data_IF_772883615926
#
_entry.id   IF_772883615926
#
_cell.length_a   1.000
_cell.length_b   1.000
_cell.length_c   1.000
_cell.angle_alpha   90.00
_cell.angle_beta   90.00
_cell.angle_gamma   90.00
#
_symmetry.space_group_name_H-M   'P 1'
#
loop_
_entity.id
_entity.type
_entity.pdbx_description
1 polymer ?
#
# COMPACT_ATOMS: atom_id res chain seq x y z
N UNK A 1 14.22 -9.22 -4.30
CA UNK A 1 12.94 -8.31 -4.60
C UNK A 1 12.71 -7.76 -3.13
N UNK A 2 12.48 -7.01 -3.26
CA UNK A 2 12.09 -5.95 -2.30
C UNK A 2 10.98 -5.12 -2.57
N UNK A 3 10.16 -5.01 -1.54
CA UNK A 3 8.35 -4.25 -1.82
C UNK A 3 8.67 -3.51 -0.43
N UNK A 4 8.39 -2.38 -0.49
CA UNK A 4 8.08 -1.25 0.55
C UNK A 4 6.30 -1.02 0.39
N UNK A 5 6.42 -0.72 1.61
CA UNK A 5 4.77 -0.40 1.85
C UNK A 5 4.79 0.92 3.13
N UNK A 6 4.75 2.17 2.47
CA UNK A 6 4.12 3.06 2.82
C UNK A 6 3.20 3.32 3.59
N UNK A 7 2.63 3.48 4.82
CA UNK A 7 1.45 3.59 5.65
C UNK A 7 1.54 4.46 6.57
N UNK A 8 0.43 5.50 6.30
CA UNK A 8 -0.11 5.87 7.66
C UNK A 8 -0.89 5.46 8.59
N UNK A 9 -0.31 6.23 9.81
CA UNK A 9 -0.42 5.68 11.44
C UNK A 9 -0.61 3.98 11.09
N UNK A 10 -0.38 3.41 12.66
CA UNK A 10 0.59 2.74 13.21
C UNK A 10 -0.93 1.29 13.14
N UNK A 11 -0.53 0.09 12.89
CA UNK A 11 -1.62 -1.12 12.74
C UNK A 11 -1.96 -1.34 14.72
N UNK A 12 -3.05 -1.44 14.69
CA UNK A 12 -3.69 -2.15 16.07
C UNK A 12 -3.54 -3.58 16.40
N UNK A 13 -3.28 -3.85 17.37
CA UNK A 13 -3.10 -5.58 17.83
C UNK A 13 -3.68 -6.93 16.72
N UNK A 14 -5.05 -6.75 16.51
CA UNK A 14 -5.71 -7.73 15.78
C UNK A 14 -5.59 -7.80 14.55
N UNK A 15 -4.87 -6.37 13.96
CA UNK A 15 -4.45 -6.47 12.61
C UNK A 15 -3.10 -6.71 12.38
N UNK A 16 -2.11 -6.41 13.19
CA UNK A 16 -0.85 -6.83 13.70
C UNK A 16 -0.31 -7.48 13.53
N UNK A 17 -1.25 -9.26 13.74
CA UNK A 17 -1.32 -10.56 13.85
C UNK A 17 -1.14 -10.58 12.50
N UNK A 18 -2.41 -10.59 11.58
CA UNK A 18 -2.36 -10.82 10.16
C UNK A 18 -1.15 -10.59 9.43
N UNK A 19 -0.87 -9.09 9.42
CA UNK A 19 0.29 -7.82 8.96
C UNK A 19 1.47 -9.23 9.28
N UNK A 20 2.08 -9.00 10.59
CA UNK A 20 3.43 -10.02 10.58
C UNK A 20 3.25 -11.78 9.91
N UNK A 21 2.44 -12.14 10.25
CA UNK A 21 1.66 -13.24 9.58
C UNK A 21 2.14 -13.38 7.88
N UNK A 22 1.77 -12.16 7.30
CA UNK A 22 1.62 -12.04 5.65
C UNK A 22 3.34 -11.81 5.56
N UNK A 23 3.85 -10.69 6.56
CA UNK A 23 5.47 -10.53 6.29
C UNK A 23 6.01 -11.80 6.44
N UNK A 24 5.71 -12.80 7.43
CA UNK A 24 6.47 -13.24 7.72
C UNK A 24 6.41 -14.71 6.57
N UNK A 25 5.52 -14.70 5.81
CA UNK A 25 4.77 -16.29 4.77
C UNK A 25 5.70 -15.36 3.39
N UNK A 26 5.87 -14.10 3.22
CA UNK A 26 6.55 -13.39 1.71
C UNK A 26 7.83 -13.76 2.12
N UNK A 27 8.57 -13.59 3.30
CA UNK A 27 10.23 -13.69 3.31
C UNK A 27 10.72 -14.31 2.62
N UNK A 28 9.94 -15.73 2.46
CA UNK A 28 9.92 -17.17 1.22
C UNK A 28 10.62 -16.15 0.01
N UNK A 29 9.94 -15.22 -0.40
CA UNK A 29 9.70 -14.66 -2.25
C UNK A 29 10.40 -13.39 -2.18
N UNK A 30 10.07 -12.63 -1.15
CA UNK A 30 10.39 -11.04 -1.31
C UNK A 30 10.97 -10.65 -0.08
N UNK A 31 11.82 -9.43 0.33
CA UNK A 31 11.92 -8.76 1.41
C UNK A 31 11.02 -7.25 1.16
N UNK A 32 9.77 -7.73 2.71
CA UNK A 32 8.64 -6.49 2.73
C UNK A 32 9.30 -5.57 3.82
N UNK A 33 9.32 -4.24 3.71
CA UNK A 33 10.06 -3.34 4.40
C UNK A 33 8.54 -2.56 4.64
N UNK A 34 8.17 -2.90 5.93
CA UNK A 34 6.25 -1.47 5.90
C UNK A 34 7.04 -0.24 6.87
N UNK A 35 7.14 0.74 6.33
CA UNK A 35 6.77 2.33 6.72
C UNK A 35 6.41 2.86 7.52
N UNK A 36 6.14 2.80 8.85
CA UNK A 36 4.95 3.46 9.40
C UNK A 36 5.18 4.98 9.42
N UNK A 37 4.19 5.66 9.22
CA UNK A 37 4.66 7.14 9.67
C UNK A 37 3.43 7.65 10.14
N UNK A 38 3.84 8.71 10.92
CA UNK A 38 2.56 9.26 11.56
C UNK A 38 1.43 10.29 11.17
N UNK A 39 0.24 9.53 11.15
CA UNK A 39 -0.88 10.44 11.10
C UNK A 39 -1.22 11.40 11.88
N UNK A 40 -1.89 12.43 11.53
CA UNK A 40 -2.07 13.79 11.95
C UNK A 40 -3.54 13.30 12.86
N UNK A 41 -3.96 13.68 13.77
CA UNK A 41 -5.14 13.71 15.19
C UNK A 41 -5.87 14.80 13.99
N UNK A 42 -7.14 14.34 14.07
CA UNK A 42 -8.63 15.53 13.72
C UNK A 42 -9.49 15.45 14.38
N UNK A 43 -10.39 16.20 14.94
CA UNK A 43 -11.09 16.54 15.73
C UNK A 43 -12.60 15.51 15.13
N UNK A 44 -13.82 15.31 16.20
CA UNK A 44 -14.22 14.61 15.68
C UNK A 44 -15.01 14.89 14.47
N UNK A 45 -15.62 16.95 14.45
CA UNK A 45 -16.26 17.14 13.58
C UNK A 45 -15.17 18.17 12.15
N UNK A 46 -14.54 18.02 11.96
CA UNK A 46 -13.23 18.88 11.52
C UNK A 46 -13.72 19.35 9.82
N UNK A 47 -13.03 20.67 9.90
CA UNK A 47 -13.34 21.62 8.78
C UNK A 47 -12.83 20.90 7.78
N UNK A 48 -13.15 21.37 6.48
CA UNK A 48 -12.38 20.81 5.12
C UNK A 48 -11.09 21.28 5.24
N UNK A 49 -10.68 22.70 5.85
CA UNK A 49 -9.29 23.19 6.10
C UNK A 49 -8.47 22.07 7.05
N UNK A 50 -8.88 22.15 8.03
CA UNK A 50 -8.31 21.10 8.69
C UNK A 50 -8.17 19.27 8.45
N UNK A 51 -8.99 19.15 7.71
CA UNK A 51 -8.46 17.98 6.61
C UNK A 51 -7.50 17.96 5.94
N UNK A 52 -7.37 18.93 4.93
CA UNK A 52 -6.73 19.44 4.13
C UNK A 52 -5.34 19.41 4.47
N UNK A 53 -5.14 20.54 5.96
CA UNK A 53 -3.56 20.63 6.51
C UNK A 53 -2.76 19.15 7.20
N UNK A 54 -4.19 18.41 7.39
CA UNK A 54 -3.67 16.81 8.20
C UNK A 54 -3.23 16.03 6.42
N UNK A 55 -4.09 16.15 5.34
CA UNK A 55 -3.52 15.10 4.21
C UNK A 55 -2.41 15.46 4.03
N UNK A 56 -1.98 16.85 3.71
CA UNK A 56 -0.61 18.16 3.45
C UNK A 56 0.41 17.45 3.49
N UNK A 57 0.45 17.29 5.62
CA UNK A 57 1.23 17.11 6.51
C UNK A 57 1.82 15.31 6.16
N UNK A 58 0.83 14.60 6.60
CA UNK A 58 1.15 13.21 6.63
C UNK A 58 1.48 12.74 4.74
N UNK A 59 1.20 13.75 3.78
CA UNK A 59 1.89 13.37 2.47
C UNK A 59 3.34 14.03 2.56
N UNK A 60 3.67 14.68 2.67
CA UNK A 60 5.01 15.42 2.89
C UNK A 60 5.80 14.21 4.07
N UNK A 61 5.20 13.92 4.74
CA UNK A 61 6.14 12.81 5.47
C UNK A 61 6.42 11.17 4.40
N UNK A 62 5.61 10.64 3.68
CA UNK A 62 6.05 9.88 2.95
C UNK A 62 6.94 10.64 1.92
N UNK A 63 6.67 11.72 1.42
CA UNK A 63 7.52 12.51 0.28
C UNK A 63 8.74 12.16 1.21
N UNK A 64 9.33 12.75 2.21
CA UNK A 64 10.58 13.13 2.52
C UNK A 64 11.24 11.50 2.82
N UNK A 65 10.66 10.57 2.95
CA UNK A 65 11.27 8.92 2.70
C UNK A 65 11.29 8.53 1.57
N UNK A 66 10.84 9.09 0.91
CA UNK A 66 10.54 8.11 -0.59
C UNK A 66 12.15 8.45 -1.22
N UNK A 67 12.77 8.14 -2.41
CA UNK A 67 13.72 8.20 -3.48
C UNK A 67 13.64 8.56 -4.76
N UNK A 68 14.42 9.67 -4.98
CA UNK A 68 13.56 10.15 -6.16
C UNK A 68 13.35 9.04 -7.38
N UNK A 69 13.91 7.61 -7.42
CA UNK A 69 13.85 6.78 -8.74
C UNK A 69 13.22 5.60 -8.21
N UNK A 70 12.25 5.79 -7.04
CA UNK A 70 11.45 5.08 -6.63
C UNK A 70 10.24 4.86 -7.34
N UNK A 71 10.06 3.44 -7.75
CA UNK A 71 8.43 3.31 -8.37
C UNK A 71 7.65 3.24 -7.26
N UNK A 72 6.75 4.20 -7.27
CA UNK A 72 5.43 4.15 -6.22
C UNK A 72 4.29 3.86 -6.65
N UNK A 73 3.17 2.83 -6.20
CA UNK A 73 2.09 2.39 -6.47
C UNK A 73 1.17 2.92 -5.09
N UNK A 74 0.05 3.85 -5.45
CA UNK A 74 -0.79 4.16 -4.68
C UNK A 74 -2.38 2.94 -4.52
N UNK A 75 -2.67 3.07 -3.50
CA UNK A 75 -4.07 2.45 -3.56
C UNK A 75 -5.08 3.55 -3.87
N UNK A 76 -5.94 3.38 -4.62
CA UNK A 76 -6.94 4.73 -4.74
C UNK A 76 -8.54 4.21 -5.49
N UNK A 77 -9.74 4.39 -4.92
CA UNK A 77 -10.69 3.72 -5.56
C UNK A 77 -11.19 4.65 -6.72
N UNK A 78 -10.92 5.07 -7.17
CA UNK A 78 -11.39 5.38 -8.12
C UNK A 78 -10.44 4.92 -9.47
N UNK A 79 -9.24 4.08 -9.23
CA UNK A 79 -8.52 3.42 -10.47
C UNK A 79 -8.90 2.35 -10.90
N UNK A 80 -8.39 1.41 -11.23
CA UNK A 80 -8.33 0.04 -11.72
C UNK A 80 -8.40 -1.08 -11.01
N UNK A 81 -9.43 -1.56 -10.84
CA UNK A 81 -9.50 -2.90 -10.14
C UNK A 81 -9.25 -3.99 -10.85
N UNK A 82 -8.11 -4.79 -10.21
CA UNK A 82 -7.82 -6.16 -10.42
C UNK A 82 -8.49 -7.61 -10.07
N UNK A 83 -8.43 -8.45 -11.23
CA UNK A 83 -8.18 -9.78 -10.49
C UNK A 83 -6.99 -10.17 -9.66
N UNK A 84 -7.47 -11.30 -8.86
CA UNK A 84 -6.30 -11.96 -8.15
C UNK A 84 -4.78 -12.41 -9.65
N UNK A 85 -5.63 -12.28 -10.43
CA UNK A 85 -4.29 -13.31 -11.43
C UNK A 85 -3.73 -12.07 -12.10
N UNK A 86 -5.11 -11.15 -12.82
CA UNK A 86 -4.38 -9.71 -12.92
C UNK A 86 -3.32 -9.23 -12.27
N UNK A 87 -3.76 -9.21 -11.21
CA UNK A 87 -2.97 -8.40 -10.12
C UNK A 87 -1.74 -9.40 -9.99
N UNK A 88 -1.80 -10.34 -10.18
CA UNK A 88 0.02 -11.65 -10.22
C UNK A 88 0.22 -10.57 -11.19
N UNK A 89 -0.01 -10.71 -12.56
CA UNK A 89 0.88 -10.44 -13.88
C UNK A 89 1.37 -8.63 -13.61
N UNK A 90 0.56 -7.81 -12.77
CA UNK A 90 0.66 -6.70 -12.64
C UNK A 90 1.94 -6.20 -11.88
N UNK A 91 1.99 -7.54 -10.68
CA UNK A 91 3.08 -7.34 -9.95
C UNK A 91 4.64 -7.65 -10.40
N UNK A 92 4.52 -8.91 -11.40
CA UNK A 92 5.72 -9.81 -11.79
C UNK A 92 6.02 -8.61 -12.69
N UNK A 93 5.50 -7.96 -13.63
CA UNK A 93 5.52 -6.90 -14.27
C UNK A 93 6.28 -5.36 -13.78
N UNK A 94 5.89 -5.22 -13.04
CA UNK A 94 6.28 -4.28 -12.44
C UNK A 94 7.77 -4.52 -11.43
N UNK A 95 8.07 -5.71 -10.97
CA UNK A 95 9.17 -6.27 -10.16
C UNK A 95 10.53 -6.17 -11.39
N UNK A 96 9.92 -6.63 -12.86
CA UNK A 96 10.90 -6.73 -13.67
C UNK A 96 11.25 -5.66 -14.51
N UNK A 97 10.83 -4.57 -14.53
CA UNK A 97 10.90 -3.20 -15.39
C UNK A 97 11.46 -2.42 -14.04
N UNK A 98 11.08 -2.45 -12.43
CA UNK A 98 11.73 -1.35 -11.50
C UNK A 98 12.89 -2.00 -11.01
N UNK A 99 14.00 -3.42 -11.56
CA UNK A 99 14.74 -3.60 -10.89
C UNK A 99 14.57 -4.58 -9.85
N UNK A 100 13.13 -5.32 -9.83
CA UNK A 100 13.10 -6.13 -8.58
C UNK A 100 12.86 -4.86 -7.41
N UNK A 101 12.38 -3.93 -7.80
CA UNK A 101 12.30 -2.92 -6.39
C UNK A 101 10.82 -2.16 -6.64
N UNK A 102 9.64 -2.13 -5.70
CA UNK A 102 8.82 -1.72 -5.72
C UNK A 102 7.40 -1.21 -4.98
N UNK A 103 7.27 -0.07 -4.76
CA UNK A 103 6.96 0.29 -3.65
C UNK A 103 5.56 0.78 -3.14
N UNK A 104 4.51 0.30 -2.72
CA UNK A 104 3.36 0.78 -2.14
C UNK A 104 2.93 2.37 -1.48
N UNK A 105 1.81 3.13 -1.55
CA UNK A 105 1.21 3.78 -0.51
C UNK A 105 -0.03 3.42 0.01
N UNK A 106 -0.24 3.66 1.30
CA UNK A 106 -1.53 3.57 1.42
C UNK A 106 -2.29 4.91 2.60
N UNK A 107 -3.11 5.51 2.24
CA UNK A 107 -2.98 6.81 3.29
C UNK A 107 -3.61 6.44 4.29
N UNK A 108 -3.93 7.75 4.96
CA UNK A 108 -5.21 7.62 6.09
C UNK A 108 -6.20 7.97 5.75
N UNK A 109 -7.25 8.02 7.08
CA UNK A 109 -8.75 8.17 6.79
C UNK A 109 -9.51 9.19 5.57
N UNK A 110 -8.47 9.97 5.15
CA UNK A 110 -8.95 11.25 4.39
C UNK A 110 -8.38 10.91 2.91
N UNK A 111 -7.48 9.78 3.02
CA UNK A 111 -6.81 9.50 1.75
C UNK A 111 -5.42 10.43 1.46
N UNK A 112 -4.70 10.75 0.12
CA UNK A 112 -3.66 11.00 0.20
C UNK A 112 -3.72 12.51 -0.71
N UNK A 113 -2.50 13.49 -0.33
CA UNK A 113 -2.61 14.51 -0.60
C UNK A 113 -2.16 14.66 -2.19
N UNK A 114 -2.42 16.02 -2.58
CA UNK A 114 -2.64 15.77 -4.33
C UNK A 114 -0.90 16.28 -4.22
N UNK A 115 -0.14 16.75 -3.48
CA UNK A 115 1.19 16.66 -4.04
C UNK A 115 1.77 15.14 -4.21
N UNK A 116 1.24 13.91 -2.85
CA UNK A 116 1.66 12.72 -3.07
C UNK A 116 1.52 12.23 -4.29
N UNK A 117 0.16 12.15 -4.72
CA UNK A 117 -0.78 11.71 -5.76
C UNK A 117 -0.13 12.39 -7.32
N UNK A 118 0.11 13.37 -7.24
CA UNK A 118 1.46 13.84 -8.53
C UNK A 118 2.79 12.74 -8.40
N UNK A 119 3.50 12.03 -7.49
CA UNK A 119 4.32 11.75 -7.23
C UNK A 119 4.13 10.22 -7.59
N UNK A 120 2.61 9.85 -7.35
CA UNK A 120 2.52 8.60 -7.48
C UNK A 120 3.03 8.19 -9.11
N UNK A 121 3.36 6.85 -9.51
CA UNK A 121 3.36 6.08 -10.56
C UNK A 121 2.62 5.70 -11.26
N UNK A 122 1.92 4.73 -10.46
CA UNK A 122 0.93 4.37 -10.90
C UNK A 122 0.11 3.94 -9.82
N UNK A 123 -1.34 3.58 -9.63
CA UNK A 123 -2.63 3.62 -9.06
C UNK A 123 -3.11 2.09 -9.43
N UNK A 124 -3.79 1.21 -8.18
CA UNK A 124 -4.68 0.39 -8.24
C UNK A 124 -5.92 0.69 -7.03
N UNK A 125 -6.98 -0.20 -7.32
CA UNK A 125 -8.10 0.01 -6.46
C UNK A 125 -8.17 -1.66 -5.93
N UNK A 126 -8.06 -1.75 -5.19
CA UNK A 126 -8.33 -2.87 -4.25
C UNK A 126 -9.99 -3.44 -4.13
N UNK A 127 -10.91 -2.75 -4.20
CA UNK A 127 -12.11 -2.83 -4.16
C UNK A 127 -12.85 -1.56 -4.09
N UNK A 128 -14.22 -1.50 -5.29
CA UNK A 128 -14.72 -0.55 -5.00
C UNK A 128 -15.40 0.23 -3.41
N UNK A 129 -15.46 -0.74 -2.71
CA UNK A 129 -15.67 -1.01 -1.57
C UNK A 129 -14.89 -0.12 -0.89
N UNK A 130 -15.16 1.13 0.17
CA UNK A 130 -13.81 1.20 1.27
C UNK A 130 -13.64 0.73 2.65
N UNK A 131 -12.40 0.33 2.30
CA UNK A 131 -11.84 0.13 3.86
C UNK A 131 -11.00 0.88 4.98
N UNK A 132 -11.20 0.37 6.16
CA UNK A 132 -9.98 1.11 7.00
C UNK A 132 -8.91 0.91 6.37
N UNK A 133 -7.81 1.92 6.67
CA UNK A 133 -6.49 2.05 6.40
C UNK A 133 -5.58 0.44 6.52
N UNK A 134 -6.22 0.30 7.91
CA UNK A 134 -5.29 -1.06 8.35
C UNK A 134 -5.68 -2.37 7.85
N UNK A 135 -7.11 -2.54 7.36
CA UNK A 135 -7.52 -3.87 6.89
C UNK A 135 -7.15 -3.56 5.61
N UNK A 136 -7.08 -2.38 4.63
CA UNK A 136 -6.42 -2.47 3.55
C UNK A 136 -4.80 -2.94 3.19
N UNK A 137 -4.20 -2.51 4.19
CA UNK A 137 -2.81 -2.83 4.32
C UNK A 137 -2.58 -4.84 4.46
N UNK A 138 -3.26 -5.00 5.64
CA UNK A 138 -3.67 -7.03 5.29
C UNK A 138 -3.93 -6.97 4.29
N UNK A 139 -4.98 -6.74 3.65
CA UNK A 139 -5.80 -6.99 2.25
C UNK A 139 -4.49 -7.12 1.25
N UNK A 140 -3.92 -6.00 0.73
CA UNK A 140 -2.47 -5.81 0.37
C UNK A 140 -1.64 -6.68 0.56
N UNK A 141 -1.01 -6.86 1.75
CA UNK A 141 0.05 -8.24 2.20
C UNK A 141 -0.63 -9.47 1.65
N UNK A 142 -1.92 -10.16 1.87
CA UNK A 142 -2.47 -11.11 1.38
C UNK A 142 -2.42 -11.05 0.06
N UNK A 143 -3.18 -9.90 -0.74
CA UNK A 143 -2.97 -10.44 -2.21
C UNK A 143 -1.90 -10.63 -2.98
N UNK A 144 -0.65 -9.17 -2.24
CA UNK A 144 0.69 -9.97 -2.62
C UNK A 144 1.28 -11.08 -2.34
N UNK A 145 1.38 -11.73 -1.65
CA UNK A 145 1.32 -13.36 -1.27
C UNK A 145 1.36 -13.94 -1.74
N UNK A 146 -0.27 -13.80 -2.24
CA UNK A 146 -1.02 -14.98 -4.06
C UNK A 146 -0.75 -14.40 -4.98
N UNK A 147 -0.44 -13.35 -5.18
CA UNK A 147 0.31 -13.20 -6.22
C UNK A 147 1.89 -14.35 -6.42
N UNK A 148 2.73 -14.08 -5.75
CA UNK A 148 3.85 -14.72 -5.35
C UNK A 148 3.60 -16.45 -5.98
N UNK A 149 1.95 -17.05 -4.72
CA UNK A 149 1.34 -18.38 -5.06
C UNK A 149 0.89 -18.51 -6.40
N UNK A 150 0.68 -17.89 -6.91
CA UNK A 150 -0.03 -18.01 -8.66
C UNK A 150 1.19 -17.74 -9.47
N UNK A 151 2.23 -17.07 -9.27
CA UNK A 151 2.85 -16.83 -10.29
C UNK A 151 3.99 -18.04 -10.19
N UNK A 152 4.28 -18.97 -9.28
CA UNK A 152 5.30 -19.78 -8.85
C UNK A 152 4.36 -20.94 -9.21
N UNK A 153 3.57 -21.45 -9.47
CA UNK A 153 1.84 -22.49 -9.56
C UNK A 153 2.18 -23.26 -8.46
N UNK A 154 1.86 -22.31 -7.66
CA UNK A 154 1.62 -23.25 -5.69
C UNK A 154 0.36 -23.20 -5.48
N UNK A 155 0.27 -24.50 -5.18
CA UNK A 155 -1.47 -24.26 -4.48
C UNK A 155 -1.92 -23.29 -3.37
N UNK A 156 -2.57 -22.16 -3.41
CA UNK A 156 -2.99 -21.32 -2.75
C UNK A 156 -4.01 -20.33 -3.18
N UNK A 157 -4.28 -20.09 -4.49
CA UNK A 157 -5.27 -19.55 -5.25
C UNK A 157 -6.43 -20.68 -6.01
N UNK A 158 -7.80 -20.65 -5.49
CA UNK A 158 -8.41 -21.58 -6.03
C UNK A 158 -9.73 -20.74 -6.89
#
# INVERSE_FOLDING_TARGET
MKIKIYAIGKVKDFYKLGVDEYVKRLSTYCKIEIIELKDEAISEKPSTKEIQKAIDLEGKRVLSQLKDNEYLISLDLNKKEYTSIEFASFISKELELHGANISFVIGGSYGLSDELKRRVNDSICLSKMTFPHQLARLILLEQIYRAFKILNNETYHK
#
